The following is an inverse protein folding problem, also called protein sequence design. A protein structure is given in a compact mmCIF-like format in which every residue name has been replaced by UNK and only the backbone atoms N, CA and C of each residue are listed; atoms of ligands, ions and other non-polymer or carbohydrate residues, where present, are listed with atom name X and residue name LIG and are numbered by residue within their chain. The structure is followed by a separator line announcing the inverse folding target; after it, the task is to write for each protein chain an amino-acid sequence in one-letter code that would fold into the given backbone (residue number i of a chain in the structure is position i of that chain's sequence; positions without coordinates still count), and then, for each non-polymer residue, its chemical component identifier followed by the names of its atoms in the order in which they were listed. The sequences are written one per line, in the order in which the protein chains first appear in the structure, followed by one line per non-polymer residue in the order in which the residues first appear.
data_IF_899834977059
#
_entry.id   IF_899834977059
#
_cell.length_a   1.000
_cell.length_b   1.000
_cell.length_c   1.000
_cell.angle_alpha   90.00
_cell.angle_beta   90.00
_cell.angle_gamma   90.00
#
_symmetry.space_group_name_H-M   'P 1'
#
loop_
_entity.id
_entity.type
_entity.pdbx_description
1 polymer ?
#
# COMPACT_ATOMS: atom_id res chain seq x y z
N UNK A 1 -25.64 -5.52 -5.78
CA UNK A 1 -26.02 -5.60 -6.83
C UNK A 1 -26.25 -4.44 -7.45
N UNK A 2 -25.98 -3.60 -8.66
CA UNK A 2 -26.26 -2.45 -9.16
C UNK A 2 -27.66 -2.87 -9.75
N UNK A 3 -29.11 -1.83 -10.03
CA UNK A 3 -30.03 -2.06 -10.75
C UNK A 3 -29.63 -2.02 -12.25
N UNK A 4 -30.15 -2.67 -12.88
CA UNK A 4 -30.02 -2.59 -14.54
C UNK A 4 -30.09 -1.35 -15.28
N UNK A 5 -29.37 -0.53 -15.39
CA UNK A 5 -29.76 0.34 -15.92
C UNK A 5 -28.17 0.75 -16.71
N UNK A 6 -27.82 0.64 -17.64
CA UNK A 6 -26.24 1.41 -19.09
C UNK A 6 -26.24 2.01 -18.50
N UNK A 7 -26.16 2.92 -17.57
CA UNK A 7 -24.86 4.04 -17.80
C UNK A 7 -23.47 3.97 -16.90
N UNK A 8 -22.82 3.42 -17.54
CA UNK A 8 -21.62 3.56 -16.24
C UNK A 8 -21.14 4.97 -16.64
N UNK A 9 -21.77 4.99 -14.95
CA UNK A 9 -21.16 6.60 -14.66
C UNK A 9 -20.00 6.57 -13.76
N UNK A 10 -19.12 7.55 -14.09
CA UNK A 10 -17.76 8.16 -13.37
C UNK A 10 -18.56 7.84 -11.71
N UNK A 11 -17.50 7.40 -10.62
CA UNK A 11 -17.54 7.22 -9.24
C UNK A 11 -17.78 8.87 -8.81
N UNK A 12 -18.56 8.92 -7.53
CA UNK A 12 -18.88 9.98 -6.80
C UNK A 12 -17.23 10.48 -6.60
N UNK A 13 -16.85 11.29 -6.64
CA UNK A 13 -15.45 12.04 -6.28
C UNK A 13 -15.36 13.18 -6.05
N UNK A 14 -14.10 14.10 -4.96
CA UNK A 14 -14.08 15.13 -4.65
C UNK A 14 -14.97 15.14 -3.22
N UNK A 15 -15.59 14.86 -3.00
CA UNK A 15 -16.54 14.98 -1.70
C UNK A 15 -15.42 14.86 -0.10
N UNK A 16 -15.83 15.89 0.44
CA UNK A 16 -15.19 15.07 1.96
C UNK A 16 -15.83 14.50 2.98
N UNK A 17 -15.29 14.01 3.82
CA UNK A 17 -15.91 12.72 4.23
C UNK A 17 -17.34 12.87 5.17
N UNK A 18 -17.39 13.75 5.92
CA UNK A 18 -19.02 15.11 6.11
C UNK A 18 -19.94 14.43 4.98
N UNK A 19 -19.37 14.93 3.64
CA UNK A 19 -20.77 14.98 2.28
C UNK A 19 -20.71 13.59 2.22
N UNK A 20 -19.73 12.80 2.26
CA UNK A 20 -20.13 10.91 2.19
C UNK A 20 -20.82 10.85 2.98
N UNK A 21 -20.64 10.78 4.41
CA UNK A 21 -21.40 10.25 5.42
C UNK A 21 -22.85 10.76 5.74
N UNK A 22 -23.17 12.23 4.95
CA UNK A 22 -24.58 12.58 4.80
C UNK A 22 -25.25 12.27 3.72
N UNK A 23 -24.50 11.93 2.80
CA UNK A 23 -24.74 11.34 1.71
C UNK A 23 -25.31 9.66 1.77
N UNK A 24 -24.72 8.79 2.58
CA UNK A 24 -24.83 7.36 3.34
C UNK A 24 -26.00 7.51 4.26
N UNK A 25 -26.23 8.54 5.01
CA UNK A 25 -27.37 8.66 6.30
C UNK A 25 -28.39 8.92 5.03
N UNK A 26 -28.64 9.94 4.14
CA UNK A 26 -29.81 9.92 3.17
C UNK A 26 -30.03 9.01 2.62
N UNK A 27 -29.23 7.91 2.15
CA UNK A 27 -29.55 6.66 1.46
C UNK A 27 -30.11 5.67 2.17
N UNK A 28 -30.39 5.98 3.38
CA UNK A 28 -30.59 4.81 4.80
C UNK A 28 -29.56 4.01 4.40
N UNK A 29 -28.60 3.89 4.66
CA UNK A 29 -27.11 3.45 4.76
C UNK A 29 -25.77 4.09 5.47
N UNK A 30 -25.16 3.46 5.93
CA UNK A 30 -23.79 3.76 6.42
C UNK A 30 -22.51 3.86 5.56
N UNK A 31 -21.23 4.73 6.15
CA UNK A 31 -19.93 4.25 5.35
C UNK A 31 -19.88 3.15 6.45
N UNK A 32 -18.83 1.75 5.35
CA UNK A 32 -18.11 1.23 6.11
C UNK A 32 -17.23 1.42 7.27
N UNK A 33 -16.88 0.65 7.86
CA UNK A 33 -15.59 0.74 9.11
C UNK A 33 -14.95 0.44 8.34
N UNK A 34 -13.56 0.50 8.89
CA UNK A 34 -12.20 -0.19 8.02
C UNK A 34 -12.19 -1.86 7.74
N UNK A 35 -12.77 -2.40 9.08
CA UNK A 35 -12.84 -3.41 8.85
C UNK A 35 -13.83 -4.02 7.77
N UNK A 36 -15.23 -3.55 7.84
CA UNK A 36 -15.82 -4.22 7.14
C UNK A 36 -15.95 -3.95 5.69
N UNK A 37 -14.82 -2.86 5.39
CA UNK A 37 -14.48 -2.41 3.98
C UNK A 37 -13.25 -3.45 3.90
N UNK A 38 -12.16 -4.36 4.57
CA UNK A 38 -10.87 -4.89 4.75
C UNK A 38 -11.70 -6.13 4.44
N UNK A 39 -13.22 -6.42 4.86
CA UNK A 39 -13.66 -7.78 4.63
C UNK A 39 -14.18 -7.78 3.03
N UNK A 40 -15.22 -6.91 3.19
CA UNK A 40 -16.04 -6.28 1.39
C UNK A 40 -14.76 -6.28 0.58
N UNK A 41 -13.49 -6.01 0.77
CA UNK A 41 -12.24 -5.96 -0.19
C UNK A 41 -11.80 -7.51 -0.30
N UNK A 42 -12.13 -8.07 0.55
CA UNK A 42 -11.25 -9.52 0.40
C UNK A 42 -9.59 -9.39 1.23
N UNK A 43 -9.31 -8.23 2.24
CA UNK A 43 -8.27 -8.84 2.66
C UNK A 43 -8.10 -9.03 3.83
N UNK A 44 -9.31 -9.40 5.02
CA UNK A 44 -9.15 -10.22 6.17
C UNK A 44 -9.26 -11.22 6.11
N UNK A 45 -9.23 -12.03 4.80
CA UNK A 45 -9.40 -13.73 4.83
C UNK A 45 -7.99 -13.94 4.00
N UNK A 46 -6.54 -14.26 4.73
CA UNK A 46 -5.39 -14.57 4.05
C UNK A 46 -5.35 -15.22 3.05
N UNK A 47 -5.79 -16.04 2.82
CA UNK A 47 -5.75 -16.52 1.43
C UNK A 47 -6.52 -16.17 0.29
N UNK A 48 -7.56 -15.23 0.44
CA UNK A 48 -7.62 -14.60 -0.72
C UNK A 48 -6.89 -13.21 -1.40
N UNK A 49 -6.55 -12.93 0.13
CA UNK A 49 -5.25 -11.58 0.14
C UNK A 49 -4.33 -11.73 -0.66
N UNK A 50 -3.58 -13.07 -0.09
CA UNK A 50 -2.43 -13.72 -0.41
C UNK A 50 -2.66 -13.37 -2.43
N UNK A 51 -3.55 -14.76 -2.55
CA UNK A 51 -4.03 -14.94 -3.53
C UNK A 51 -4.14 -14.19 -4.77
N UNK A 52 -5.29 -13.04 -4.58
CA UNK A 52 -5.80 -12.50 -5.23
C UNK A 52 -5.33 -11.19 -5.11
N UNK A 53 -4.92 -10.36 -4.40
CA UNK A 53 -4.68 -8.68 -4.56
C UNK A 53 -4.01 -8.76 -5.96
N UNK A 54 -2.90 -9.20 -5.87
CA UNK A 54 -1.57 -9.26 -7.30
C UNK A 54 -2.39 -8.62 -8.36
N UNK A 55 -3.80 -9.51 -8.97
CA UNK A 55 -4.36 -10.00 -9.94
C UNK A 55 -5.65 -8.99 -10.00
N UNK A 56 -5.93 -8.27 -8.73
CA UNK A 56 -7.10 -7.25 -8.22
C UNK A 56 -6.42 -5.81 -8.72
N UNK A 57 -5.67 -5.83 -8.58
CA UNK A 57 -4.90 -4.42 -8.35
C UNK A 57 -4.31 -4.32 -9.91
N UNK A 58 -3.78 -5.62 -10.77
CA UNK A 58 -3.36 -5.36 -12.17
C UNK A 58 -4.42 -4.95 -12.90
N UNK A 59 -5.47 -5.57 -12.74
CA UNK A 59 -7.56 -5.60 -13.29
C UNK A 59 -7.75 -4.34 -12.96
N UNK A 60 -7.45 -3.38 -12.10
CA UNK A 60 -7.98 -2.23 -11.64
C UNK A 60 -7.24 -1.15 -11.60
N UNK A 61 -7.78 0.16 -11.70
CA UNK A 61 -7.50 1.67 -12.31
C UNK A 61 -6.10 1.91 -11.30
N UNK A 62 -5.47 1.73 -11.36
CA UNK A 62 -4.18 2.66 -11.07
C UNK A 62 -3.19 2.92 -11.84
N UNK A 63 -2.29 3.94 -12.06
CA UNK A 63 -1.66 4.47 -12.47
C UNK A 63 -2.57 5.36 -13.89
N UNK A 64 -3.64 5.97 -13.78
CA UNK A 64 -4.14 6.16 -14.64
C UNK A 64 -4.12 8.42 -14.64
N UNK A 65 -5.07 8.56 -15.57
CA UNK A 65 -4.76 9.87 -15.57
C UNK A 65 -6.50 10.65 -14.75
N UNK A 66 -7.26 9.64 -14.46
CA UNK A 66 -8.62 10.09 -13.64
C UNK A 66 -9.25 8.49 -13.18
N UNK A 67 -10.24 8.83 -12.98
CA UNK A 67 -11.43 8.06 -12.36
C UNK A 67 -12.19 7.84 -13.48
N UNK A 68 -12.23 6.28 -13.69
CA UNK A 68 -13.43 5.95 -15.05
C UNK A 68 -14.63 5.45 -13.90
N UNK A 69 -15.38 5.28 -15.49
CA UNK A 69 -16.54 4.69 -14.78
C UNK A 69 -16.70 3.57 -13.75
N UNK A 70 -17.51 3.50 -12.70
CA UNK A 70 -18.10 2.12 -11.86
C UNK A 70 -18.49 1.18 -12.77
N UNK A 71 -17.34 -0.38 -12.42
CA UNK A 71 -17.66 -1.22 -12.94
C UNK A 71 -16.99 -1.57 -14.46
N UNK A 72 -16.44 -0.29 -14.88
CA UNK A 72 -15.53 -0.64 -16.12
C UNK A 72 -14.27 -1.52 -16.19
N UNK A 73 -13.34 -1.63 -14.97
CA UNK A 73 -12.26 -2.31 -15.37
C UNK A 73 -12.79 -3.47 -14.68
N UNK A 74 -12.20 -4.63 -14.94
CA UNK A 74 -12.58 -6.13 -14.35
C UNK A 74 -11.21 -6.33 -12.93
N UNK A 75 -11.49 -5.48 -12.14
CA UNK A 75 -10.78 -5.87 -11.11
C UNK A 75 -11.71 -5.79 -10.00
N UNK A 76 -12.31 -6.99 -10.03
CA UNK A 76 -13.59 -7.76 -9.77
C UNK A 76 -12.90 -8.88 -8.12
N UNK A 77 -13.01 -8.64 -6.96
CA UNK A 77 -12.91 -9.38 -6.43
C UNK A 77 -13.39 -10.72 -5.95
N UNK A 78 -12.97 -11.47 -4.95
CA UNK A 78 -13.57 -12.74 -4.32
C UNK A 78 -15.00 -12.91 -4.26
N UNK A 79 -15.49 -11.32 -3.55
CA UNK A 79 -16.79 -11.18 -3.31
C UNK A 79 -17.64 -10.94 -4.36
N UNK A 80 -16.93 -10.56 -5.70
CA UNK A 80 -18.34 -9.96 -6.71
C UNK A 80 -17.77 -8.06 -6.66
N UNK A 81 -17.66 -7.66 -5.43
CA UNK A 81 -17.20 -5.99 -5.52
C UNK A 81 -16.29 -5.52 -6.60
N UNK A 82 -16.54 -4.45 -7.33
CA UNK A 82 -15.65 -4.04 -8.21
C UNK A 82 -15.18 -2.44 -7.77
N UNK A 83 -14.05 -1.98 -7.99
CA UNK A 83 -13.29 -1.31 -7.73
C UNK A 83 -13.16 -0.39 -6.21
N UNK A 84 -13.21 -1.42 -5.98
CA UNK A 84 -12.14 -1.45 -4.41
C UNK A 84 -10.56 -1.56 -4.48
N UNK A 85 -10.29 -1.18 -5.18
CA UNK A 85 -8.53 -1.40 -5.76
C UNK A 85 -8.96 -0.33 -6.61
N UNK A 86 -7.88 1.03 -6.38
CA UNK A 86 -7.94 2.06 -7.10
C UNK A 86 -9.36 2.57 -7.77
N UNK A 87 -9.22 3.89 -8.68
CA UNK A 87 -10.14 4.28 -9.14
C UNK A 87 -10.13 5.41 -8.22
N UNK A 88 -11.36 5.24 -7.10
CA UNK A 88 -11.15 6.35 -5.93
C UNK A 88 -11.01 5.51 -4.61
N UNK A 89 -9.96 6.57 -3.45
CA UNK A 89 -9.97 6.26 -2.82
C UNK A 89 -11.18 6.00 -2.28
N UNK A 90 -11.52 5.28 -1.00
CA UNK A 90 -12.88 4.90 0.07
C UNK A 90 -12.75 5.47 1.12
N UNK A 91 -13.75 6.83 1.70
CA UNK A 91 -13.78 7.32 2.71
C UNK A 91 -14.68 5.92 4.10
N UNK A 92 -13.60 5.78 4.67
CA UNK A 92 -14.32 4.79 6.15
C UNK A 92 -14.80 5.56 7.36
N UNK A 93 -15.90 4.77 7.93
CA UNK A 93 -16.25 5.56 9.37
C UNK A 93 -15.28 5.55 10.08
N UNK A 94 -14.37 5.50 10.28
CA UNK A 94 -13.23 5.19 11.76
C UNK A 94 -12.82 6.58 11.38
N UNK A 95 -12.72 7.53 12.38
CA UNK A 95 -11.64 8.50 12.77
C UNK A 95 -10.33 8.21 12.63
N UNK A 96 -9.49 9.03 12.49
CA UNK A 96 -7.79 8.87 13.26
C UNK A 96 -7.22 10.31 13.69
N UNK A 97 -6.26 10.53 14.44
CA UNK A 97 -5.64 11.88 14.75
C UNK A 97 -5.31 12.39 13.58
N UNK A 98 -5.16 12.06 12.11
CA UNK A 98 -5.21 13.38 11.02
C UNK A 98 -6.42 13.17 10.18
N UNK A 99 -7.79 12.95 10.84
CA UNK A 99 -9.15 12.94 10.42
C UNK A 99 -9.43 11.61 10.44
N UNK A 100 -9.79 11.29 8.46
CA UNK A 100 -11.08 9.55 8.64
C UNK A 100 -10.20 8.44 7.92
N UNK A 101 -10.08 7.10 8.56
CA UNK A 101 -9.79 6.45 7.72
C UNK A 101 -10.41 6.37 5.94
N UNK A 102 -9.31 6.42 5.37
CA UNK A 102 -9.39 5.84 3.61
C UNK A 102 -8.82 4.75 2.65
N UNK A 103 -9.63 3.88 1.90
CA UNK A 103 -9.01 2.48 1.31
C UNK A 103 -8.93 2.62 0.51
N UNK A 104 -8.05 1.44 -0.84
CA UNK A 104 -8.61 1.02 -1.91
C UNK A 104 -7.21 1.85 -2.91
N UNK A 105 -6.90 3.20 -2.48
CA UNK A 105 -6.11 3.87 -3.83
C UNK A 105 -6.77 4.84 -4.66
N UNK A 106 -6.11 5.41 -5.00
CA UNK A 106 -6.85 6.14 -6.81
C UNK A 106 -6.03 5.84 -7.27
N UNK A 107 -6.84 6.39 -8.58
CA UNK A 107 -6.22 6.57 -9.78
C UNK A 107 -4.60 6.64 -10.01
N UNK A 108 -4.35 7.40 -9.32
CA UNK A 108 -2.25 7.80 -9.16
C UNK A 108 -2.08 7.77 -8.29
N UNK A 109 -2.67 6.62 -7.39
CA UNK A 109 -1.41 6.36 -6.17
C UNK A 109 -1.11 4.75 -6.52
N UNK A 110 0.00 4.39 -5.89
CA UNK A 110 0.46 3.86 -5.62
C UNK A 110 -0.23 1.78 -5.62
N UNK A 111 -0.10 1.17 -6.66
CA UNK A 111 -1.03 -0.50 -6.32
C UNK A 111 -1.22 -0.89 -4.85
N UNK A 112 -0.12 -0.73 -4.35
CA UNK A 112 0.18 -1.43 -2.54
C UNK A 112 -0.89 -0.52 -1.69
N UNK A 113 -1.48 0.60 -2.31
CA UNK A 113 -2.59 1.59 -1.55
C UNK A 113 -3.87 0.51 -1.41
N UNK A 114 -3.84 -0.66 -2.36
CA UNK A 114 -5.49 -1.56 -2.49
C UNK A 114 -5.36 -1.76 -0.95
N UNK A 115 -4.30 -2.25 0.06
CA UNK A 115 -3.68 -3.23 1.17
C UNK A 115 -3.58 -2.19 2.40
N UNK A 116 -3.37 -1.05 2.35
CA UNK A 116 -2.45 -0.18 3.16
C UNK A 116 -4.04 0.70 3.74
N UNK A 117 -3.85 0.78 5.29
CA UNK A 117 -5.04 2.12 5.49
C UNK A 117 -4.05 3.00 5.53
N UNK A 118 -4.76 4.44 5.26
CA UNK A 118 -4.27 5.46 5.17
C UNK A 118 -5.28 6.30 5.91
N UNK A 119 -4.80 7.37 6.24
CA UNK A 119 -5.57 8.98 6.43
C UNK A 119 -5.53 9.61 6.19
N UNK A 120 -6.78 10.55 6.09
CA UNK A 120 -6.79 12.11 5.59
C UNK A 120 -7.62 13.11 6.19
N UNK A 121 -7.17 14.12 6.10
CA UNK A 121 -8.10 15.55 6.78
C UNK A 121 -9.51 15.31 6.26
N UNK A 122 -10.06 15.40 7.13
CA UNK A 122 -12.05 14.85 6.93
C UNK A 122 -12.79 15.79 6.29
N UNK A 123 -11.65 17.11 5.75
CA UNK A 123 -12.12 17.83 4.95
C UNK A 123 -11.58 17.83 3.55
N UNK A 124 -10.72 17.15 3.37
CA UNK A 124 -10.29 16.40 2.14
C UNK A 124 -11.03 16.12 1.05
N UNK A 125 -11.13 17.41 0.01
CA UNK A 125 -12.05 17.13 -1.26
C UNK A 125 -11.42 16.96 -2.48
N UNK A 126 -10.08 15.69 -2.61
CA UNK A 126 -9.32 15.12 -3.44
C UNK A 126 -10.11 14.50 -4.34
N UNK A 127 -10.02 15.19 -5.85
CA UNK A 127 -10.71 14.42 -6.43
C UNK A 127 -10.86 12.70 -6.99
N UNK A 128 -10.03 12.27 -5.87
CA UNK A 128 -9.42 10.79 -5.88
C UNK A 128 -10.00 10.04 -4.76
N UNK A 129 -10.90 11.29 -3.83
CA UNK A 129 -11.73 10.73 -2.42
C UNK A 129 -13.28 10.67 -3.25
N UNK A 130 -13.39 9.53 -2.59
CA UNK A 130 -14.98 9.04 -3.15
C UNK A 130 -15.53 8.04 -1.66
N UNK A 131 -16.31 7.50 -1.98
CA UNK A 131 -16.98 6.58 -1.12
C UNK A 131 -18.14 5.81 -1.56
N UNK A 132 -18.07 4.25 -0.93
CA UNK A 132 -19.00 3.77 -1.08
C UNK A 132 -19.96 3.02 0.38
N UNK A 133 -21.27 3.31 0.11
CA UNK A 133 -22.18 2.59 1.24
C UNK A 133 -21.90 1.48 1.61
N UNK A 134 -22.39 1.20 3.04
CA UNK A 134 -22.67 -0.19 3.44
C UNK A 134 -24.14 -0.26 3.91
N UNK A 135 -24.83 -1.44 4.18
CA UNK A 135 -26.43 -1.73 4.35
C UNK A 135 -25.61 -2.67 6.14
N UNK A 136 -25.64 -2.70 7.13
CA UNK A 136 -25.65 -3.76 7.78
C UNK A 136 -26.84 -4.21 8.20
N UNK A 137 -27.28 -5.47 7.96
CA UNK A 137 -28.48 -6.17 8.36
C UNK A 137 -28.72 -6.39 10.09
N UNK A 138 -27.45 -6.98 10.86
CA UNK A 138 -27.52 -7.10 12.04
C UNK A 138 -26.72 -5.70 13.12
N UNK A 139 -27.20 -4.56 13.00
CA UNK A 139 -25.88 -3.45 12.92
C UNK A 139 -25.67 -3.70 14.61
N UNK A 140 -26.42 -3.77 15.62
CA UNK A 140 -26.62 -3.30 16.76
C UNK A 140 -26.25 -5.15 17.44
N UNK A 141 -25.66 -6.05 16.32
CA UNK A 141 -24.84 -6.79 17.22
C UNK A 141 -23.00 -6.83 16.63
N UNK A 142 -23.04 -5.64 15.71
CA UNK A 142 -21.54 -5.56 15.66
C UNK A 142 -21.15 -4.86 16.71
N UNK A 143 -19.91 -4.94 16.62
CA UNK A 143 -18.67 -4.79 18.23
C UNK A 143 -18.82 -3.11 18.01
N UNK A 144 -19.04 -2.65 19.05
CA UNK A 144 -18.36 -1.21 19.43
C UNK A 144 -17.50 -0.51 18.58
N UNK A 145 -16.53 -1.77 19.20
CA UNK A 145 -14.85 -1.47 18.95
C UNK A 145 -14.52 -1.48 17.32
N UNK A 146 -15.76 -2.00 16.54
CA UNK A 146 -15.40 -1.95 15.17
C UNK A 146 -15.64 -0.32 14.10
N UNK A 147 -16.44 0.51 15.45
CA UNK A 147 -16.64 2.07 14.65
C UNK A 147 -15.62 2.71 15.69
N UNK A 148 -15.00 2.77 16.43
CA UNK A 148 -14.07 3.38 17.25
C UNK A 148 -13.29 4.24 16.52
N UNK A 149 -12.72 5.21 16.63
CA UNK A 149 -11.19 5.66 16.13
C UNK A 149 -9.70 4.46 16.16
N UNK A 150 -9.61 4.60 15.25
CA UNK A 150 -8.38 3.97 14.55
C UNK A 150 -6.77 4.59 14.57
N UNK A 151 -6.06 4.26 15.57
CA UNK A 151 -4.60 5.54 15.84
C UNK A 151 -3.75 4.50 15.07
N UNK A 152 -3.24 5.66 14.16
CA UNK A 152 -2.03 5.43 13.31
C UNK A 152 -1.05 5.22 14.42
N UNK A 153 -0.08 4.65 14.69
CA UNK A 153 1.11 4.53 14.96
C UNK A 153 2.10 4.98 14.19
N UNK A 154 2.72 6.47 14.35
CA UNK A 154 3.52 6.80 13.68
C UNK A 154 4.68 6.13 13.00
N UNK A 155 5.11 6.35 11.86
CA UNK A 155 6.63 5.00 11.49
C UNK A 155 7.31 5.60 12.90
N UNK A 156 7.78 4.19 13.37
CA UNK A 156 8.82 4.51 14.40
C UNK A 156 10.19 4.99 13.98
N UNK A 157 10.06 5.96 14.60
CA UNK A 157 11.52 7.02 14.67
C UNK A 157 12.63 5.75 15.41
N UNK A 158 13.71 4.98 14.63
CA UNK A 158 14.74 4.40 14.79
C UNK A 158 15.45 5.44 15.07
N UNK A 159 15.93 6.24 14.83
CA UNK A 159 16.99 7.24 15.44
C UNK A 159 16.72 7.77 17.13
N UNK A 160 15.33 7.82 17.27
CA UNK A 160 14.82 7.94 18.58
C UNK A 160 14.43 7.07 19.45
N UNK A 161 15.03 5.77 19.07
CA UNK A 161 14.85 4.86 20.43
C UNK A 161 16.20 4.54 20.76
N UNK A 162 16.27 3.89 22.16
CA UNK A 162 16.84 3.46 23.27
C UNK A 162 17.82 1.80 22.08
N UNK A 163 18.95 2.15 21.92
CA UNK A 163 19.81 1.17 21.40
C UNK A 163 19.32 0.14 22.43
N UNK A 164 19.47 -1.39 22.15
CA UNK A 164 19.29 -2.74 23.07
C UNK A 164 20.78 -2.49 23.97
N UNK A 165 21.30 -3.09 24.72
CA UNK A 165 22.50 -2.96 25.06
C UNK A 165 23.35 -4.08 24.47
N UNK A 166 24.60 -3.92 24.92
CA UNK A 166 25.69 -4.69 23.95
C UNK A 166 25.53 -6.23 24.16
N UNK A 167 25.57 -6.80 25.26
CA UNK A 167 24.79 -8.27 25.19
C UNK A 167 23.76 -8.69 24.21
N UNK A 168 22.40 -8.30 24.18
CA UNK A 168 21.49 -8.48 23.42
C UNK A 168 21.50 -8.12 22.20
N UNK A 169 22.69 -6.78 21.68
CA UNK A 169 22.59 -6.41 20.58
C UNK A 169 23.69 -7.62 19.82
N UNK A 170 24.70 -8.28 20.46
CA UNK A 170 25.52 -9.29 20.00
C UNK A 170 24.74 -10.67 19.53
N UNK A 171 23.81 -10.96 20.62
CA UNK A 171 22.33 -12.42 20.73
C UNK A 171 22.30 -12.03 19.36
N UNK A 172 21.27 -10.68 18.59
CA UNK A 172 20.71 -10.50 17.75
C UNK A 172 21.93 -10.67 16.26
N UNK A 173 23.58 -10.27 16.96
CA UNK A 173 24.25 -10.09 15.73
C UNK A 173 25.27 -11.57 15.16
N UNK A 174 24.35 -12.99 16.43
CA UNK A 174 25.23 -13.60 15.86
C UNK A 174 23.72 -14.83 14.66
N UNK A 175 22.79 -14.04 14.88
CA UNK A 175 21.71 -14.74 13.63
C UNK A 175 22.44 -14.17 11.91
N UNK A 176 23.49 -13.52 12.15
CA UNK A 176 23.55 -13.09 10.81
C UNK A 176 25.53 -13.63 10.43
N UNK A 177 25.68 -13.76 11.40
CA UNK A 177 27.27 -14.41 11.53
C UNK A 177 27.09 -15.88 10.02
N UNK A 178 27.49 -15.56 9.29
CA UNK A 178 27.93 -16.46 8.15
C UNK A 178 29.38 -17.01 7.82
N UNK A 179 29.87 -17.69 8.09
CA UNK A 179 31.08 -18.49 7.23
C UNK A 179 31.41 -17.42 6.28
N UNK A 180 32.87 -16.95 7.36
CA UNK A 180 33.62 -16.02 6.12
C UNK A 180 34.11 -16.86 5.00
N UNK A 181 33.59 -16.68 3.79
CA UNK A 181 34.28 -17.01 2.22
C UNK A 181 34.15 -16.03 1.40
N UNK A 182 35.66 -16.43 0.37
CA UNK A 182 35.94 -15.55 -0.04
C UNK A 182 34.72 -15.13 -1.69
N UNK A 183 34.27 -13.77 -1.31
CA UNK A 183 33.49 -13.49 -2.45
C UNK A 183 33.89 -13.25 -3.96
N UNK A 184 34.67 -13.84 -4.38
CA UNK A 184 35.39 -13.76 -5.50
C UNK A 184 34.62 -13.18 -6.57
N UNK A 185 34.38 -11.77 -5.54
CA UNK A 185 33.88 -10.75 -7.04
C UNK A 185 34.10 -10.64 -8.28
N UNK A 186 33.52 -10.08 -9.41
CA UNK A 186 33.44 -9.89 -10.47
C UNK A 186 33.12 -9.01 -10.76
N UNK A 187 33.75 -7.75 -11.80
CA UNK A 187 32.79 -6.89 -12.20
C UNK A 187 32.50 -7.81 -13.67
N UNK A 188 31.24 -7.68 -14.03
CA UNK A 188 30.57 -8.43 -15.64
C UNK A 188 30.67 -7.06 -16.70
N UNK A 189 30.39 -6.55 -16.41
CA UNK A 189 30.00 -5.15 -16.94
C UNK A 189 30.29 -3.97 -16.29
N UNK A 190 31.02 -2.92 -17.31
CA UNK A 190 30.90 -1.59 -15.98
C UNK A 190 30.50 -0.29 -18.03
N UNK A 191 28.83 -0.26 -17.82
CA UNK A 191 28.49 0.94 -18.02
C UNK A 191 29.07 2.64 -18.09
N UNK A 192 29.88 3.17 -18.95
CA UNK A 192 30.46 4.63 -18.93
C UNK A 192 29.32 5.77 -19.51
N UNK A 193 28.31 5.38 -19.99
CA UNK A 193 27.74 5.97 -21.13
C UNK A 193 26.92 7.27 -20.19
N UNK A 194 26.54 6.86 -18.72
CA UNK A 194 26.03 8.09 -18.18
C UNK A 194 26.46 9.27 -17.86
N UNK A 195 25.97 10.83 -17.90
CA UNK A 195 27.27 11.67 -17.67
C UNK A 195 27.51 11.27 -16.25
N UNK A 196 26.65 11.15 -15.34
CA UNK A 196 26.68 11.64 -13.73
C UNK A 196 26.97 10.53 -12.89
N UNK A 197 27.23 9.00 -13.53
CA UNK A 197 27.48 7.84 -12.74
C UNK A 197 27.96 6.41 -13.27
N UNK A 198 28.56 6.05 -13.29
CA UNK A 198 29.04 5.12 -13.52
C UNK A 198 28.34 3.37 -12.99
N UNK A 199 27.68 2.65 -13.45
CA UNK A 199 26.92 1.45 -13.59
C UNK A 199 28.50 0.16 -13.56
N UNK A 200 28.25 -0.71 -12.35
CA UNK A 200 29.23 -1.51 -12.23
C UNK A 200 28.42 -3.11 -12.06
N UNK A 201 28.28 -3.68 -12.70
CA UNK A 201 27.41 -4.98 -12.91
C UNK A 201 28.39 -6.06 -12.18
N UNK A 202 28.03 -6.58 -10.91
CA UNK A 202 29.05 -7.61 -10.02
C UNK A 202 28.66 -8.55 -9.53
N UNK A 203 28.97 -9.45 -9.97
CA UNK A 203 28.85 -11.24 -9.46
C UNK A 203 30.00 -11.21 -8.07
N UNK A 204 29.48 -12.28 -7.17
CA UNK A 204 30.16 -12.69 -6.31
C UNK A 204 29.33 -14.14 -5.77
N UNK A 205 30.08 -14.39 -5.06
CA UNK A 205 29.58 -16.04 -4.35
C UNK A 205 28.79 -15.61 -3.32
N UNK A 206 27.65 -16.24 -3.65
CA UNK A 206 26.23 -16.40 -2.44
C UNK A 206 26.82 -17.37 -1.48
N UNK A 207 26.48 -17.03 -0.14
CA UNK A 207 26.63 -17.87 1.16
C UNK A 207 26.25 -19.10 1.34
N UNK A 208 25.20 -19.62 0.02
CA UNK A 208 24.72 -20.92 -0.16
C UNK A 208 24.72 -21.51 -1.38
N UNK A 209 24.58 -23.12 -1.54
CA UNK A 209 24.62 -23.46 -3.20
C UNK A 209 25.67 -23.29 -4.14
N UNK A 210 26.76 -23.09 -3.67
CA UNK A 210 27.87 -22.24 -4.66
C UNK A 210 27.55 -21.38 -5.66
N UNK A 211 26.00 -20.60 -5.45
CA UNK A 211 25.47 -19.65 -6.36
C UNK A 211 26.23 -18.46 -6.35
N UNK A 212 25.90 -17.64 -8.02
CA UNK A 212 26.63 -16.09 -7.60
C UNK A 212 25.24 -15.40 -7.50
N UNK A 213 25.35 -14.37 -6.69
CA UNK A 213 24.80 -13.07 -6.59
C UNK A 213 25.13 -11.96 -7.58
N UNK A 214 24.08 -11.26 -8.22
CA UNK A 214 24.38 -9.85 -8.32
C UNK A 214 24.13 -9.21 -7.61
N UNK A 215 25.16 -8.01 -8.12
CA UNK A 215 24.69 -6.63 -7.67
C UNK A 215 25.45 -5.61 -8.69
N UNK A 216 24.08 -4.34 -8.37
CA UNK A 216 24.43 -3.29 -9.42
C UNK A 216 25.31 -2.16 -8.67
N UNK A 217 26.33 -1.39 -8.52
CA UNK A 217 26.65 -0.67 -7.95
C UNK A 217 26.89 0.76 -8.76
N UNK A 218 26.08 1.36 -8.64
CA UNK A 218 26.19 2.91 -9.11
C UNK A 218 27.63 4.11 -8.76
N UNK A 219 28.26 4.24 -8.78
CA UNK A 219 29.31 5.17 -8.55
C UNK A 219 29.25 6.67 -9.22
N UNK A 220 29.25 7.72 -8.61
CA UNK A 220 29.28 9.19 -9.07
C UNK A 220 30.48 9.09 -9.46
N UNK A 221 30.43 9.88 -10.94
CA UNK A 221 31.53 10.23 -11.76
C UNK A 221 32.17 11.96 -10.67
N UNK A 222 31.24 12.88 -10.18
CA UNK A 222 31.69 13.94 -9.81
C UNK A 222 31.40 13.81 -8.05
N UNK A 223 32.61 13.98 -7.29
CA UNK A 223 32.30 13.41 -5.85
C UNK A 223 33.94 13.56 -5.41
N UNK A 224 34.76 13.65 -4.26
CA UNK A 224 35.45 13.14 -3.71
C UNK A 224 35.31 12.13 -2.63
N UNK A 225 35.35 10.55 -2.96
CA UNK A 225 35.83 9.85 -1.94
C UNK A 225 36.70 9.98 -0.82
N UNK A 226 35.87 9.36 0.09
CA UNK A 226 34.88 7.97 0.65
C UNK A 226 33.65 8.43 0.23
N UNK A 227 32.81 7.67 -1.09
CA UNK A 227 31.81 7.64 -0.92
C UNK A 227 30.58 6.94 0.12
N UNK A 228 29.14 7.94 0.74
CA UNK A 228 29.07 7.05 1.73
C UNK A 228 27.78 5.96 0.54
N UNK A 229 27.80 4.95 1.00
CA UNK A 229 27.10 3.85 0.50
C UNK A 229 25.56 3.35 0.76
N UNK A 230 24.31 3.85 0.03
CA UNK A 230 23.22 3.59 0.36
C UNK A 230 22.95 2.04 -0.26
N UNK A 231 22.15 1.30 0.19
CA UNK A 231 21.53 0.03 -0.08
C UNK A 231 20.08 0.15 -0.34
N UNK A 232 19.33 -0.42 -1.03
CA UNK A 232 18.30 -0.07 -1.94
C UNK A 232 17.41 -1.21 -2.51
#
# INVERSE_FOLDING_TARGET
MYPSGHFLQKAVSGGSWYEAAAYALFAGKDLPTVEHWGTGAGLSYFYISYYLSSSVIKSSNFNGEEAVPVGENNGMNAFGTYDMAGNVREWCWNETQSGHIIRGGGWDDAGYMYSNRSQVPSFDRSSKNGFRCVQYIEKQEIPEEAFEPVEFIASRDYYAEEPVNENIFNVYKNQFLYDIAALDAVIEERDEGPEDWIREKITFNAAYDDERVIAYLYLPRNGTPPFQTMVF
#
